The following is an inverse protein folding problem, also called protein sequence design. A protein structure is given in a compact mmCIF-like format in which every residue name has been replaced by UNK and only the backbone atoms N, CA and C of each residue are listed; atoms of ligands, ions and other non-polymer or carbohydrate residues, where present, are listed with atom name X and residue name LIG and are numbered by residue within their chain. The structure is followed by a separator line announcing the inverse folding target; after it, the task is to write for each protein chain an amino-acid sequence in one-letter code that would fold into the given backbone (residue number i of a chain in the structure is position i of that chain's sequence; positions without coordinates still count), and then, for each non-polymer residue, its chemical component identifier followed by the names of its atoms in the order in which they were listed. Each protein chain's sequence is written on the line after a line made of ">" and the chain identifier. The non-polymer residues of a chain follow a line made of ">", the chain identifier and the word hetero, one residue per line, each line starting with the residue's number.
data_IF_230140838015
#
_entry.id   IF_230140838015
#
_cell.length_a   1.000
_cell.length_b   1.000
_cell.length_c   1.000
_cell.angle_alpha   90.00
_cell.angle_beta   90.00
_cell.angle_gamma   90.00
#
_symmetry.space_group_name_H-M   'P 1'
#
loop_
_entity.id
_entity.type
_entity.pdbx_description
1 polymer ?
#
# COMPACT_ATOMS: atom_id res chain seq x y z
N UNK A 1 -13.95 18.08 3.97
CA UNK A 1 -13.62 16.40 4.18
C UNK A 1 -13.11 16.04 2.91
N UNK A 2 -12.17 15.62 3.10
CA UNK A 2 -11.55 14.98 1.57
C UNK A 2 -12.46 14.20 1.16
N UNK A 3 -12.70 13.56 0.05
CA UNK A 3 -13.52 12.75 -0.45
C UNK A 3 -12.78 11.07 -0.44
N UNK A 4 -13.83 10.86 0.55
CA UNK A 4 -12.59 8.72 1.38
C UNK A 4 -13.41 8.29 -0.16
N UNK A 5 -12.30 7.01 -0.43
CA UNK A 5 -13.14 6.16 -1.45
C UNK A 5 -12.79 4.84 -0.84
N UNK A 6 -13.64 3.75 -1.00
CA UNK A 6 -13.51 2.20 -0.39
C UNK A 6 -12.33 1.22 -1.59
N UNK A 7 -11.94 0.87 -1.22
CA UNK A 7 -11.06 -0.51 -1.85
C UNK A 7 -11.18 -1.66 -1.20
N UNK A 8 -11.27 -3.15 -1.40
CA UNK A 8 -10.68 -4.34 -1.00
C UNK A 8 -9.81 -4.47 -0.73
N UNK A 9 -8.82 -5.42 0.04
CA UNK A 9 -7.68 -5.38 0.69
C UNK A 9 -7.05 -6.47 -0.75
N UNK A 10 -5.45 -6.34 -0.21
CA UNK A 10 -5.52 -7.28 -1.48
C UNK A 10 -5.28 -8.80 -1.91
N UNK A 11 -5.53 -9.47 -0.55
CA UNK A 11 -6.94 -10.69 -0.72
C UNK A 11 -8.08 -10.28 -0.77
N UNK A 12 -8.58 -9.60 -1.20
CA UNK A 12 -10.05 -9.09 -1.04
C UNK A 12 -10.83 -9.97 0.13
N UNK A 13 -10.40 -9.81 1.48
CA UNK A 13 -10.97 -10.36 2.18
C UNK A 13 -12.18 -9.43 3.16
N UNK A 14 -11.49 -8.23 2.77
CA UNK A 14 -12.20 -7.08 3.82
C UNK A 14 -12.14 -6.01 2.61
N UNK A 15 -12.75 -4.73 3.36
CA UNK A 15 -12.68 -3.45 2.65
C UNK A 15 -11.74 -2.43 4.10
N UNK A 16 -11.38 -1.20 3.24
CA UNK A 16 -10.82 -0.48 3.72
C UNK A 16 -11.35 1.19 2.85
N UNK A 17 -11.32 2.15 3.95
CA UNK A 17 -11.35 3.91 2.93
C UNK A 17 -9.55 4.21 3.10
N UNK A 18 -9.78 5.03 2.33
CA UNK A 18 -8.65 6.19 2.13
C UNK A 18 -9.05 7.40 1.74
N UNK A 19 -8.26 8.26 1.90
CA UNK A 19 -8.51 9.83 1.27
C UNK A 19 -7.41 10.15 0.50
N UNK A 20 -7.17 10.93 -0.50
CA UNK A 20 -5.87 11.37 -1.33
C UNK A 20 -5.89 10.07 -2.44
N UNK A 21 -4.82 10.37 -2.91
CA UNK A 21 -3.79 9.82 -3.84
C UNK A 21 -2.31 9.67 -3.34
N UNK A 22 -1.99 8.87 -4.55
CA UNK A 22 -0.22 8.49 -4.81
C UNK A 22 0.36 9.69 -4.73
N UNK A 23 0.15 10.61 -5.27
CA UNK A 23 0.33 12.49 -5.64
C UNK A 23 -0.06 13.24 -4.45
N UNK A 24 -1.07 13.21 -3.84
CA UNK A 24 -0.99 13.87 -2.88
C UNK A 24 -1.02 13.77 -1.62
N UNK A 25 -0.74 12.17 -1.02
CA UNK A 25 -0.27 11.63 0.08
C UNK A 25 -1.83 10.79 -0.12
N UNK A 26 -1.67 10.04 1.13
CA UNK A 26 -2.98 9.29 1.41
C UNK A 26 -3.16 9.22 3.25
N UNK A 27 -4.38 9.31 2.93
CA UNK A 27 -4.89 8.96 5.11
C UNK A 27 -5.67 7.71 4.60
N UNK A 28 -5.11 6.42 4.90
CA UNK A 28 -5.57 4.88 5.50
C UNK A 28 -6.47 5.28 6.62
N UNK A 29 -7.93 4.24 6.57
CA UNK A 29 -8.56 4.46 7.46
C UNK A 29 -8.98 2.70 7.63
N UNK A 30 -8.65 1.93 8.98
CA UNK A 30 -8.73 0.50 9.09
C UNK A 30 -9.77 -0.16 9.88
N UNK A 31 -9.70 -1.16 9.82
CA UNK A 31 -10.56 -1.82 11.46
C UNK A 31 -11.25 -1.34 12.07
N UNK A 32 -12.29 -1.86 12.80
CA UNK A 32 -13.16 -1.75 13.16
C UNK A 32 -13.39 -0.56 14.02
N UNK A 33 -12.20 -0.31 14.79
CA UNK A 33 -12.12 0.96 15.69
C UNK A 33 -11.58 2.39 14.77
N UNK A 34 -11.51 2.14 13.74
CA UNK A 34 -11.14 3.50 12.58
C UNK A 34 -9.77 3.96 12.32
N UNK A 35 -8.90 3.10 12.76
CA UNK A 35 -7.51 3.33 13.03
C UNK A 35 -7.23 3.99 11.34
N UNK A 36 -6.39 4.80 12.04
CA UNK A 36 -6.16 5.98 10.99
C UNK A 36 -4.48 6.14 10.62
N UNK A 37 -4.29 5.80 9.52
CA UNK A 37 -2.49 6.33 9.19
C UNK A 37 -2.31 7.32 7.96
N UNK A 38 -1.76 7.94 7.95
CA UNK A 38 -1.16 9.20 7.06
C UNK A 38 0.52 8.69 6.69
N UNK A 39 -0.20 8.92 5.03
CA UNK A 39 1.58 8.52 4.15
C UNK A 39 1.75 9.63 3.60
N UNK A 40 3.08 10.13 3.53
CA UNK A 40 3.15 11.51 2.63
C UNK A 40 3.63 11.27 1.62
N UNK A 41 3.57 12.21 0.80
CA UNK A 41 3.42 12.19 -0.53
C UNK A 41 5.23 12.03 -0.82
N UNK A 42 6.26 12.58 -0.14
CA UNK A 42 7.67 11.66 -0.32
C UNK A 42 7.75 11.08 0.03
N UNK A 43 7.40 9.63 1.13
CA UNK A 43 7.55 8.57 0.96
C UNK A 43 7.13 7.89 -0.09
N UNK A 44 5.49 8.33 -0.34
CA UNK A 44 5.28 7.42 -1.58
C UNK A 44 5.96 7.75 -2.98
N UNK A 45 6.41 9.02 -3.35
CA UNK A 45 7.75 9.04 -4.01
C UNK A 45 8.73 8.44 -3.71
N UNK A 46 9.48 8.21 -2.92
CA UNK A 46 10.95 6.99 -2.81
C UNK A 46 10.04 5.52 -2.80
N UNK A 47 9.08 4.99 -2.53
CA UNK A 47 8.43 4.06 -2.62
C UNK A 47 8.46 3.59 -4.26
N UNK A 48 7.78 4.59 -4.92
CA UNK A 48 7.77 4.44 -6.13
C UNK A 48 8.79 4.77 -7.00
N UNK A 49 9.69 5.39 -6.53
CA UNK A 49 11.03 5.13 -7.30
C UNK A 49 12.35 3.98 -6.73
N UNK A 50 12.17 3.83 -6.14
CA UNK A 50 12.94 2.68 -5.03
C UNK A 50 12.63 1.21 -5.79
N UNK A 51 11.16 1.19 -6.20
CA UNK A 51 10.48 0.05 -6.79
C UNK A 51 10.29 0.02 -8.90
N UNK A 52 10.37 1.24 -9.05
CA UNK A 52 10.46 1.50 -10.81
C UNK A 52 10.80 0.25 -11.77
N UNK A 53 10.03 -0.17 -12.60
CA UNK A 53 9.93 -1.06 -13.30
C UNK A 53 10.19 -2.31 -12.61
N UNK A 54 10.23 -2.64 -11.48
CA UNK A 54 10.67 -3.94 -11.07
C UNK A 54 9.27 -4.47 -10.25
N UNK A 55 9.14 -6.10 -10.42
CA UNK A 55 8.13 -7.16 -9.54
C UNK A 55 9.15 -7.27 -8.47
N UNK A 56 8.05 -7.37 -7.45
CA UNK A 56 8.60 -7.31 -5.68
C UNK A 56 7.51 -8.46 -5.28
N UNK A 57 7.62 -9.23 -4.36
CA UNK A 57 6.51 -9.45 -2.66
C UNK A 57 5.67 -8.73 -2.78
N UNK A 58 4.16 -8.56 -2.53
CA UNK A 58 3.62 -7.32 -1.85
C UNK A 58 4.15 -7.99 -0.65
N UNK A 59 4.32 -8.50 0.47
CA UNK A 59 4.10 -8.39 1.67
C UNK A 59 3.49 -8.42 2.86
N UNK A 60 2.46 -8.73 2.63
CA UNK A 60 1.41 -8.72 3.37
C UNK A 60 1.36 -9.08 5.19
N UNK A 61 2.19 -9.71 5.38
CA UNK A 61 2.55 -10.35 6.76
C UNK A 61 2.87 -8.98 7.26
N UNK A 62 2.18 -8.98 8.84
CA UNK A 62 2.53 -7.65 9.93
C UNK A 62 3.54 -7.84 10.59
N UNK A 63 4.34 -9.34 10.71
CA UNK A 63 5.65 -9.32 11.74
C UNK A 63 7.11 -9.69 10.84
N UNK A 64 6.31 -10.20 9.76
CA UNK A 64 7.91 -11.07 9.39
C UNK A 64 7.51 -10.96 7.60
N UNK A 65 7.49 -9.85 6.78
CA UNK A 65 7.54 -9.39 5.46
C UNK A 65 8.55 -10.16 4.78
N UNK A 66 8.65 -10.69 3.43
CA UNK A 66 9.62 -11.28 3.11
C UNK A 66 10.61 -9.89 2.36
N UNK A 67 12.10 -10.83 2.50
CA UNK A 67 13.27 -9.58 2.50
C UNK A 67 12.70 -9.00 0.81
N UNK A 68 12.91 -8.27 0.85
CA UNK A 68 12.80 -7.10 -0.14
C UNK A 68 11.25 -7.10 -1.02
N UNK A 69 10.57 -7.55 -0.04
CA UNK A 69 8.89 -7.29 -0.39
C UNK A 69 8.68 -5.79 -0.43
N UNK A 70 7.19 -5.41 -0.74
CA UNK A 70 6.68 -3.71 -0.32
C UNK A 70 6.51 -3.76 0.95
N UNK A 71 5.65 -5.05 1.55
CA UNK A 71 5.60 -4.90 3.30
C UNK A 71 6.96 -4.16 3.99
N UNK A 72 8.06 -4.91 3.66
CA UNK A 72 9.15 -4.92 4.47
C UNK A 72 9.56 -3.53 4.46
N UNK A 73 9.57 -2.75 2.98
CA UNK A 73 9.97 -1.74 2.37
C UNK A 73 8.86 -0.39 3.30
N UNK A 74 7.54 -0.90 3.97
CA UNK A 74 6.56 0.10 3.96
C UNK A 74 7.25 -0.33 5.79
N UNK A 75 7.57 -1.06 6.21
CA UNK A 75 7.82 -1.25 7.66
C UNK A 75 9.31 -0.78 8.43
N UNK A 76 9.83 -0.27 7.20
CA UNK A 76 11.34 -0.01 7.58
C UNK A 76 11.06 1.58 7.42
N UNK A 77 10.51 1.93 5.90
CA UNK A 77 10.21 3.73 5.60
C UNK A 77 9.19 4.26 6.32
N UNK A 78 8.16 3.60 6.52
CA UNK A 78 7.14 4.76 6.95
C UNK A 78 6.60 4.08 8.46
N UNK A 79 6.10 2.73 8.50
CA UNK A 79 5.33 2.05 10.11
C UNK A 79 5.53 1.17 10.05
N UNK A 80 5.62 0.55 11.09
CA UNK A 80 6.12 -0.72 11.92
C UNK A 80 4.60 -1.48 11.61
N UNK A 81 3.18 -0.77 10.71
CA UNK A 81 1.82 -1.61 10.74
C UNK A 81 2.03 -2.01 9.20
N UNK A 82 1.62 -3.34 9.38
CA UNK A 82 1.50 -3.38 7.81
C UNK A 82 0.15 -3.43 7.32
N UNK A 83 0.92 -2.38 6.44
CA UNK A 83 -0.44 -1.55 5.41
C UNK A 83 -0.32 -1.71 3.71
N UNK A 84 0.64 -2.86 3.65
CA UNK A 84 1.22 -2.96 1.95
C UNK A 84 -0.16 -3.71 1.23
N UNK A 85 -1.00 -4.43 2.31
CA UNK A 85 -2.16 -4.83 1.67
C UNK A 85 -3.10 -3.69 0.98
N UNK A 86 -3.14 -2.57 1.72
CA UNK A 86 -3.97 -1.75 1.55
C UNK A 86 -2.84 -0.33 0.70
N UNK A 87 -1.77 -0.20 0.47
CA UNK A 87 -0.88 0.43 -0.34
C UNK A 87 -0.94 -0.40 -1.53
N UNK A 88 -0.65 -1.67 -1.76
CA UNK A 88 -0.95 -2.46 -3.06
C UNK A 88 -1.89 -1.99 -3.58
N UNK A 89 -3.30 -2.14 -2.81
CA UNK A 89 -4.66 -1.88 -3.61
C UNK A 89 -4.72 -0.40 -4.23
N UNK A 90 -4.09 0.33 -3.71
CA UNK A 90 -4.22 1.80 -4.05
C UNK A 90 -3.61 2.00 -5.45
N UNK A 91 -1.66 1.46 -5.33
CA UNK A 91 -1.02 1.41 -5.98
C UNK A 91 -1.58 0.84 -7.71
N UNK A 92 -2.60 -0.09 -7.48
CA UNK A 92 -3.04 -0.94 -8.64
C UNK A 92 -4.09 -0.38 -9.17
N UNK A 93 -5.24 0.70 -8.47
CA UNK A 93 -6.38 1.24 -8.89
C UNK A 93 -5.91 2.66 -9.27
N UNK A 94 -4.79 3.07 -8.80
CA UNK A 94 -4.22 4.73 -9.53
C UNK A 94 -3.34 4.05 -10.65
N UNK A 95 -3.20 3.03 -11.21
CA UNK A 95 -2.21 2.52 -12.32
C UNK A 95 -0.63 2.54 -12.13
N UNK A 96 -0.07 2.73 -11.21
CA UNK A 96 1.08 2.73 -10.47
C UNK A 96 1.54 1.48 -10.69
N UNK A 97 0.79 0.64 -10.57
CA UNK A 97 1.34 -0.54 -10.40
C UNK A 97 0.53 -2.08 -10.78
N UNK A 98 0.68 -3.44 -11.37
CA UNK A 98 -0.27 -4.51 -11.82
C UNK A 98 0.03 -5.40 -10.81
N UNK A 99 -0.77 -5.86 -10.48
CA UNK A 99 -1.09 -7.42 -9.81
C UNK A 99 -0.84 -8.80 -10.74
N UNK A 100 0.15 -9.15 -10.52
CA UNK A 100 1.31 -10.55 -11.14
C UNK A 100 0.94 -12.14 -9.92
N UNK A 101 -0.14 -12.78 -10.25
CA UNK A 101 -0.82 -13.67 -9.49
C UNK A 101 -1.34 -13.38 -8.15
N UNK A 102 -1.09 -13.86 -7.06
CA UNK A 102 -1.26 -13.81 -5.66
C UNK A 102 -0.65 -13.27 -5.15
N UNK A 103 0.67 -12.98 -4.88
CA UNK A 103 1.37 -12.41 -4.03
C UNK A 103 2.16 -11.66 -4.53
N UNK A 104 2.37 -11.07 -5.97
CA UNK A 104 3.59 -10.49 -6.43
C UNK A 104 3.13 -8.96 -7.34
N UNK A 105 3.65 -8.08 -7.32
CA UNK A 105 3.50 -6.39 -7.91
C UNK A 105 3.98 -6.30 -8.46
N UNK A 106 4.00 -6.06 -9.59
CA UNK A 106 4.67 -5.09 -10.83
C UNK A 106 4.44 -3.49 -10.74
N UNK A 107 5.45 -2.91 -10.64
CA UNK A 107 5.57 -1.09 -10.44
C UNK A 107 5.53 -0.96 -12.26
N UNK A 108 5.27 0.05 -12.41
CA UNK A 108 5.15 0.58 -13.87
C UNK A 108 5.87 1.96 -14.14
#
# INVERSE_FOLDING_TARGET
>A
MRNQKELKTWANRSSFKYAGSIQTGLEIYYGSKFNKIVVPVPNLQELLTFFHCKEAEIGTSHTSPPENSLGEWLQKNITKTGIASYIGSILIKERYAKKVGKTRILFL
#
